data_IF_001829661027
#
_entry.id   IF_001829661027
#
_cell.length_a   1.000
_cell.length_b   1.000
_cell.length_c   1.000
_cell.angle_alpha   90.00
_cell.angle_beta   90.00
_cell.angle_gamma   90.00
#
_symmetry.space_group_name_H-M   'P 1'
#
loop_
_entity.id
_entity.type
_entity.pdbx_description
1 polymer ?
#
# COMPACT_ATOMS: atom_id res chain seq x y z
N UNK A 1 10.22 -14.76 -3.73
CA UNK A 1 9.97 -13.11 -4.22
C UNK A 1 9.39 -12.55 -2.59
N UNK A 2 10.31 -11.91 -1.96
CA UNK A 2 10.17 -11.52 -1.00
C UNK A 2 9.35 -9.69 -1.14
N UNK A 3 8.45 -9.56 -0.83
CA UNK A 3 7.67 -8.10 -0.45
C UNK A 3 7.72 -7.04 0.94
N UNK A 4 7.92 -6.33 1.07
CA UNK A 4 7.98 -5.27 1.72
C UNK A 4 6.84 -4.01 1.90
N UNK A 5 5.79 -4.43 2.82
CA UNK A 5 4.60 -3.74 2.62
C UNK A 5 4.70 -3.38 3.83
N UNK A 6 4.56 -1.63 3.29
CA UNK A 6 4.15 -0.58 4.78
C UNK A 6 3.47 0.52 4.40
N UNK A 7 3.34 1.64 5.40
CA UNK A 7 2.29 2.40 5.30
C UNK A 7 2.21 3.44 5.84
N UNK A 8 2.31 4.63 6.36
CA UNK A 8 1.85 5.83 7.09
C UNK A 8 3.11 6.69 7.52
N UNK A 9 4.36 6.22 6.50
CA UNK A 9 5.87 6.65 7.48
C UNK A 9 5.61 7.98 7.69
N UNK A 10 4.39 8.89 7.27
CA UNK A 10 4.89 10.42 7.85
C UNK A 10 6.02 10.99 8.08
N UNK A 11 6.78 10.85 6.92
CA UNK A 11 8.57 11.26 6.46
C UNK A 11 9.00 10.91 7.60
N UNK A 12 9.09 9.43 8.35
CA UNK A 12 9.72 8.71 8.91
C UNK A 12 9.72 7.25 8.85
N UNK A 13 11.15 7.29 8.35
CA UNK A 13 12.12 6.05 8.17
C UNK A 13 12.56 5.23 9.00
N UNK A 14 12.47 4.32 10.01
CA UNK A 14 13.54 4.02 11.19
C UNK A 14 14.54 3.12 9.77
N UNK A 15 15.71 3.14 10.80
CA UNK A 15 16.64 2.52 10.61
C UNK A 15 16.49 1.17 10.25
N UNK A 16 15.82 0.54 11.70
CA UNK A 16 15.68 -0.75 11.51
C UNK A 16 14.48 -1.31 10.83
N UNK A 17 12.93 -0.72 9.97
CA UNK A 17 12.31 -0.50 8.82
C UNK A 17 13.37 -0.84 7.32
N UNK A 18 14.22 -0.07 7.32
CA UNK A 18 15.30 -0.15 5.87
C UNK A 18 16.41 -1.55 6.18
N UNK A 19 16.83 -1.76 7.29
CA UNK A 19 17.45 -3.23 7.26
C UNK A 19 16.78 -4.08 7.11
N UNK A 20 15.00 -4.21 7.64
CA UNK A 20 14.70 -5.32 7.00
C UNK A 20 13.65 -5.10 5.50
N UNK A 21 14.05 -4.11 4.94
CA UNK A 21 13.12 -3.72 3.60
C UNK A 21 14.79 -4.15 2.86
N UNK A 22 15.85 -4.19 2.85
CA UNK A 22 17.03 -4.68 2.42
C UNK A 22 17.31 -5.76 1.74
N UNK A 23 16.45 -6.67 2.05
CA UNK A 23 16.53 -7.98 1.46
C UNK A 23 15.19 -8.09 0.89
N UNK A 24 14.61 -7.19 0.52
CA UNK A 24 12.86 -7.53 -0.56
C UNK A 24 13.28 -6.83 -1.80
N UNK A 25 12.55 -7.94 -2.81
CA UNK A 25 12.40 -8.10 -4.18
C UNK A 25 11.35 -6.64 -4.47
N UNK A 26 10.60 -6.05 -3.33
CA UNK A 26 9.59 -5.21 -3.87
C UNK A 26 9.49 -4.86 -2.72
N UNK A 27 9.08 -3.00 -2.56
CA UNK A 27 8.60 -2.49 -1.35
C UNK A 27 7.07 -2.01 -1.94
N UNK A 28 6.02 -1.95 -1.29
CA UNK A 28 4.81 -1.57 -1.59
C UNK A 28 4.62 -0.80 -0.47
N UNK A 29 3.95 0.53 -0.74
CA UNK A 29 3.71 1.60 0.25
C UNK A 29 2.37 2.21 0.33
N UNK A 30 1.28 1.88 1.37
CA UNK A 30 0.05 2.59 1.16
C UNK A 30 -0.27 3.63 1.28
N UNK A 31 0.57 4.83 1.22
CA UNK A 31 0.38 5.90 1.49
C UNK A 31 0.40 6.66 3.05
N UNK A 32 0.61 8.18 2.49
CA UNK A 32 1.16 9.02 3.77
C UNK A 32 2.39 8.89 3.87
N UNK A 33 3.28 8.88 3.47
CA UNK A 33 4.23 8.54 2.76
C UNK A 33 5.38 9.86 3.42
N UNK A 34 4.95 11.03 3.90
CA UNK A 34 5.00 12.45 4.22
C UNK A 34 6.27 12.98 3.46
N UNK A 35 7.45 12.86 2.52
CA UNK A 35 7.83 13.80 1.78
C UNK A 35 9.01 12.68 0.51
N UNK A 36 9.03 13.43 -0.36
CA UNK A 36 9.72 12.52 -1.21
C UNK A 36 10.83 11.60 -1.11
N UNK A 37 11.76 12.50 -0.13
CA UNK A 37 13.07 11.61 0.41
C UNK A 37 12.57 10.58 1.54
N UNK A 38 11.43 9.96 1.62
CA UNK A 38 11.55 8.84 1.79
C UNK A 38 10.73 7.58 0.70
N UNK A 39 10.12 8.34 -0.63
CA UNK A 39 10.24 7.48 -1.38
C UNK A 39 11.27 7.52 -1.95
N UNK A 40 12.21 8.07 -2.25
CA UNK A 40 13.79 7.97 -2.86
C UNK A 40 14.33 6.77 -2.24
N UNK A 41 14.12 6.96 -0.47
CA UNK A 41 15.23 5.89 0.06
C UNK A 41 14.84 4.53 -0.60
N UNK A 42 13.24 4.55 -0.49
CA UNK A 42 12.61 3.09 -0.87
C UNK A 42 13.56 2.90 -2.19
N UNK A 43 13.05 3.62 -3.49
CA UNK A 43 13.55 3.15 -4.08
C UNK A 43 14.96 2.92 -4.83
N UNK A 44 15.85 3.67 -3.76
CA UNK A 44 16.98 3.21 -3.66
C UNK A 44 17.62 1.43 -3.03
N UNK A 45 16.83 0.77 -2.31
CA UNK A 45 16.70 -0.28 -2.30
C UNK A 45 16.13 -1.26 -2.72
N UNK A 46 15.18 -1.21 -3.72
CA UNK A 46 14.58 -1.87 -5.10
C UNK A 46 13.39 -1.27 -5.51
N UNK A 47 12.67 -2.06 -6.17
CA UNK A 47 11.63 -1.77 -7.09
C UNK A 47 10.59 -1.29 -5.85
N UNK A 48 10.20 -0.14 -6.05
CA UNK A 48 8.56 0.59 -5.28
C UNK A 48 7.64 1.19 -5.75
N UNK A 49 6.19 0.13 -5.15
CA UNK A 49 5.31 0.76 -5.87
C UNK A 49 4.59 1.33 -4.58
N UNK A 50 3.91 2.67 -5.36
CA UNK A 50 3.56 3.59 -4.05
C UNK A 50 2.71 4.26 -4.05
N UNK A 51 1.25 4.57 -3.13
CA UNK A 51 0.06 5.32 -3.65
C UNK A 51 0.42 6.42 -2.73
N UNK A 52 -0.45 8.11 -2.79
CA UNK A 52 -0.61 8.70 -2.10
C UNK A 52 -1.42 8.66 -0.91
N UNK A 53 -1.29 9.49 0.08
CA UNK A 53 -2.19 9.60 1.17
C UNK A 53 -3.07 10.91 1.49
N UNK A 54 -4.13 11.09 2.08
CA UNK A 54 -4.47 12.60 2.75
C UNK A 54 -3.58 13.24 2.81
N UNK A 55 -2.46 13.27 3.53
CA UNK A 55 -1.54 13.89 3.86
C UNK A 55 0.23 14.71 2.78
N UNK A 56 -0.27 13.74 1.79
CA UNK A 56 0.83 13.83 1.25
C UNK A 56 0.52 15.16 -0.05
N UNK A 57 1.59 15.61 0.07
CA UNK A 57 1.68 16.90 -0.91
C UNK A 57 1.60 16.73 -2.55
N UNK A 58 1.64 17.73 -3.39
CA UNK A 58 1.62 17.59 -5.20
C UNK A 58 2.97 17.01 -5.48
N UNK A 59 4.31 17.11 -4.92
CA UNK A 59 5.27 16.26 -5.42
C UNK A 59 5.31 14.96 -5.34
N UNK A 60 4.99 14.39 -4.01
CA UNK A 60 4.67 12.85 -3.48
C UNK A 60 3.47 12.32 -5.11
N UNK A 61 2.24 13.33 -5.23
CA UNK A 61 1.20 12.78 -5.65
C UNK A 61 1.41 12.91 -7.24
N UNK A 62 2.32 13.67 -8.04
CA UNK A 62 3.10 13.29 -9.15
C UNK A 62 3.47 12.34 -9.15
N UNK A 63 4.51 11.78 -8.30
CA UNK A 63 5.50 10.35 -8.72
C UNK A 63 4.69 9.49 -8.24
N UNK A 64 3.62 9.15 -7.52
CA UNK A 64 2.78 8.09 -7.34
C UNK A 64 0.96 8.11 -8.18
N UNK A 65 0.41 7.52 -7.10
CA UNK A 65 -0.99 7.39 -7.76
C UNK A 65 -1.72 7.42 -6.63
N UNK A 66 -3.29 7.45 -7.06
CA UNK A 66 -4.12 7.54 -5.72
C UNK A 66 -4.60 6.23 -5.25
N UNK A 67 -4.34 4.93 -6.31
CA UNK A 67 -4.32 3.36 -6.06
C UNK A 67 -3.48 2.63 -7.22
N UNK A 68 -3.02 1.78 -6.97
CA UNK A 68 -2.51 0.44 -7.99
C UNK A 68 -3.06 -0.42 -8.10
N UNK A 69 -3.56 -0.60 -9.26
CA UNK A 69 -3.72 -2.36 -9.46
C UNK A 69 -2.97 -2.89 -10.41
N UNK A 70 -2.09 -4.42 -9.92
CA UNK A 70 -1.68 -5.17 -10.80
C UNK A 70 -1.32 -6.71 -10.34
N UNK A 71 -0.70 -7.25 -10.97
CA UNK A 71 -0.36 -8.64 -11.14
C UNK A 71 1.10 -9.00 -10.75
N UNK A 72 0.84 -9.69 -9.76
CA UNK A 72 2.74 -10.72 -9.17
C UNK A 72 2.26 -12.14 -9.67
N UNK A 73 2.59 -12.64 -10.47
CA UNK A 73 1.84 -13.91 -11.46
C UNK A 73 0.63 -13.90 -11.63
N UNK A 74 0.15 -15.08 -10.61
CA UNK A 74 -1.39 -15.28 -10.66
C UNK A 74 -2.35 -14.00 -10.26
N UNK A 75 -1.51 -13.62 -9.14
CA UNK A 75 -1.94 -12.55 -8.22
C UNK A 75 -3.12 -11.40 -8.09
N UNK A 76 -3.80 -10.70 -8.30
CA UNK A 76 -3.90 -9.48 -8.35
C UNK A 76 -3.95 -8.60 -7.15
N UNK A 77 -3.25 -7.52 -6.97
CA UNK A 77 -3.53 -6.61 -5.97
C UNK A 77 -3.78 -5.64 -6.18
N UNK A 78 -4.96 -4.98 -4.90
CA UNK A 78 -5.00 -3.70 -4.65
C UNK A 78 -4.44 -2.97 -4.10
N UNK A 79 -3.95 -1.45 -3.97
CA UNK A 79 -3.65 -0.67 -2.92
C UNK A 79 -3.88 0.45 -3.39
N UNK A 80 -4.44 0.90 -1.96
CA UNK A 80 -5.27 1.91 -1.87
C UNK A 80 -4.98 2.61 -0.52
N UNK A 81 -4.60 3.81 -0.03
CA UNK A 81 -4.65 4.51 1.30
C UNK A 81 -5.62 4.42 1.83
N UNK A 82 -6.87 5.07 1.59
CA UNK A 82 -7.80 4.95 2.50
C UNK A 82 -9.19 3.79 1.36
N UNK A 83 -9.17 2.67 2.61
CA UNK A 83 -9.69 1.88 1.87
C UNK A 83 -11.07 1.73 2.90
N UNK A 84 -11.46 2.33 4.05
CA UNK A 84 -12.39 1.74 4.96
C UNK A 84 -11.96 0.05 5.82
N UNK A 85 -13.10 -0.41 6.36
CA UNK A 85 -12.67 -1.75 6.94
C UNK A 85 -13.31 -2.67 6.28
N UNK A 86 -12.95 -3.93 6.42
CA UNK A 86 -14.07 -4.91 5.92
C UNK A 86 -15.34 -5.11 6.34
N UNK A 87 -16.31 -5.46 5.79
CA UNK A 87 -17.73 -4.70 5.31
C UNK A 87 -18.40 -3.41 5.43
N UNK A 88 -17.32 -2.57 5.28
CA UNK A 88 -17.71 -1.29 5.22
C UNK A 88 -16.52 -0.43 4.73
N UNK A 89 -16.36 -0.67 3.13
CA UNK A 89 -15.87 -0.11 2.17
C UNK A 89 -15.91 0.98 2.10
N UNK A 90 -15.22 2.35 1.67
CA UNK A 90 -16.07 2.75 1.11
C UNK A 90 -16.15 2.62 -0.49
N UNK A 91 -17.34 3.36 -0.63
CA UNK A 91 -17.77 3.52 -2.71
C UNK A 91 -16.35 3.22 -3.37
N UNK A 92 -15.58 4.15 -3.66
CA UNK A 92 -14.41 3.92 -4.02
C UNK A 92 -13.63 2.40 -4.03
N UNK A 93 -13.37 1.91 -3.17
CA UNK A 93 -12.67 0.60 -3.17
C UNK A 93 -13.55 -0.19 -3.37
N UNK A 94 -14.88 -0.39 -2.70
CA UNK A 94 -15.70 -1.42 -3.31
C UNK A 94 -16.04 -0.94 -4.67
N UNK A 95 -15.88 -0.36 -5.47
CA UNK A 95 -16.26 -0.50 -6.90
C UNK A 95 -14.61 -0.59 -7.18
N UNK A 96 -13.82 -0.42 -7.28
CA UNK A 96 -12.68 -0.95 -7.60
C UNK A 96 -12.66 -2.56 -7.48
N UNK A 97 -12.59 -3.03 -6.03
CA UNK A 97 -13.24 -4.44 -5.91
C UNK A 97 -14.22 -5.50 -6.69
N UNK A 98 -15.44 -4.72 -6.92
CA UNK A 98 -16.15 -5.90 -7.72
C UNK A 98 -15.55 -5.50 -9.02
N UNK A 99 -14.94 -4.66 -9.55
CA UNK A 99 -14.32 -4.55 -10.95
C UNK A 99 -13.12 -5.06 -11.06
N UNK A 100 -12.35 -5.55 -10.37
CA UNK A 100 -11.16 -5.83 -11.04
C UNK A 100 -10.70 -7.09 -10.24
N UNK A 101 -11.69 -7.70 -8.88
CA UNK A 101 -11.51 -8.85 -7.85
C UNK A 101 -10.29 -9.52 -7.52
N UNK A 102 -9.60 -8.05 -6.73
CA UNK A 102 -8.14 -8.50 -6.06
C UNK A 102 -8.24 -9.83 -4.94
N UNK A 103 -6.49 -10.32 -5.23
CA UNK A 103 -6.63 -11.43 -4.53
C UNK A 103 -6.22 -10.81 -2.98
N UNK A 104 -5.59 -9.77 -2.48
CA UNK A 104 -5.11 -8.81 -1.71
C UNK A 104 -5.18 -7.23 -2.09
N UNK A 105 -5.99 -7.00 -0.56
CA UNK A 105 -5.85 -5.02 -0.95
C UNK A 105 -4.85 -4.99 0.28
N UNK A 106 -4.11 -4.08 -0.03
CA UNK A 106 -3.55 -3.03 0.91
C UNK A 106 -3.58 -1.75 1.09
N UNK A 107 -4.00 -1.50 2.03
CA UNK A 107 -4.21 0.07 2.63
C UNK A 107 -3.47 0.65 3.71
N UNK A 108 -3.90 1.44 4.49
CA UNK A 108 -3.40 2.33 5.35
C UNK A 108 -4.69 3.14 5.96
N UNK A 109 -3.72 4.54 6.40
CA UNK A 109 -4.64 5.09 7.36
C UNK A 109 -5.06 5.25 8.67
N UNK A 110 -5.74 3.97 9.16
CA UNK A 110 -6.28 3.99 10.05
C UNK A 110 -4.91 3.77 11.58
N UNK A 111 -4.06 3.59 10.23
CA UNK A 111 -2.78 3.19 12.15
C UNK A 111 -3.09 2.23 12.82
N UNK A 112 -3.80 1.40 12.36
CA UNK A 112 -4.58 -0.31 13.36
C UNK A 112 -3.92 -1.32 11.94
N UNK A 113 -2.59 -1.70 12.89
CA UNK A 113 -2.33 -2.99 12.00
C UNK A 113 -3.14 -4.17 12.06
N UNK A 114 -3.60 -4.94 10.77
CA UNK A 114 -4.65 -6.19 10.73
C UNK A 114 -4.61 -6.46 9.35
N UNK A 115 -4.68 -7.69 9.22
CA UNK A 115 -4.31 -8.78 8.51
C UNK A 115 -6.02 -9.87 8.13
N UNK A 116 -6.40 -9.39 7.65
CA UNK A 116 -7.33 -10.76 7.47
C UNK A 116 -8.40 -10.94 6.66
N UNK A 117 -8.78 -12.20 6.04
CA UNK A 117 -9.43 -12.63 5.20
C UNK A 117 -10.95 -12.15 4.89
N UNK A 118 -10.96 -11.39 3.96
CA UNK A 118 -12.66 -11.12 3.90
C UNK A 118 -13.45 -12.35 3.10
N UNK A 119 -14.33 -12.54 3.15
CA UNK A 119 -15.14 -14.18 2.74
C UNK A 119 -15.39 -13.54 1.84
N UNK A 120 -16.50 -12.29 2.09
CA UNK A 120 -17.21 -11.63 0.86
C UNK A 120 -16.99 -11.86 -0.34
N UNK A 121 -15.94 -10.77 -0.88
CA UNK A 121 -14.80 -10.58 -1.77
C UNK A 121 -14.23 -11.81 -1.98
N UNK A 122 -13.40 -12.54 -1.27
CA UNK A 122 -12.41 -13.33 -1.60
C UNK A 122 -11.18 -13.05 -1.22
N UNK A 123 -10.68 -11.92 -0.60
CA UNK A 123 -9.87 -11.54 -0.33
C UNK A 123 -8.90 -11.53 0.83
N UNK A 124 -7.52 -11.08 0.60
CA UNK A 124 -6.50 -11.16 2.06
C UNK A 124 -6.76 -8.93 2.15
N UNK A 125 -6.97 -8.83 3.14
CA UNK A 125 -6.99 -7.58 3.61
C UNK A 125 -6.05 -7.06 4.52
N UNK A 126 -5.14 -6.03 4.04
CA UNK A 126 -3.68 -6.16 4.67
C UNK A 126 -3.74 -4.55 5.04
N UNK A 127 -3.55 -3.92 6.35
CA UNK A 127 -2.81 -2.86 6.77
C UNK A 127 -2.22 -2.95 7.44
N UNK A 128 -0.84 -2.73 7.14
CA UNK A 128 0.74 -3.06 7.32
C UNK A 128 1.03 -1.64 8.99
#
# INVERSE_FOLDING_TARGET
>A
MKIGVLSDTHNYLPKKAIHYLEGCDEIWHGGDIGSINVLEKLEQICLTRAVWGNIDDEIIKRETEEYLIFKIKNFKILIIHIAGKINSYNRKTRDLILENKPNLLVCGHSHILKIARDKKYNLLYMNP
#
